data_IF_299379288151
#
_entry.id   IF_299379288151
#
_cell.length_a   1.000
_cell.length_b   1.000
_cell.length_c   1.000
_cell.angle_alpha   90.00
_cell.angle_beta   90.00
_cell.angle_gamma   90.00
#
_symmetry.space_group_name_H-M   'P 1'
#
loop_
_entity.id
_entity.type
_entity.pdbx_description
1 polymer ?
#
# COMPACT_ATOMS: atom_id res chain seq x y z
N UNK A 1 7.66 4.97 -15.60
CA UNK A 1 6.67 4.34 -14.80
C UNK A 1 6.83 4.54 -13.31
N UNK A 2 5.18 4.38 -13.20
CA UNK A 2 4.65 4.12 -11.22
C UNK A 2 5.02 3.19 -11.06
N UNK A 3 5.86 2.83 -9.97
CA UNK A 3 5.51 1.40 -9.10
C UNK A 3 4.57 1.16 -8.89
N UNK A 4 3.78 2.30 -8.10
CA UNK A 4 1.74 1.86 -7.71
C UNK A 4 1.10 1.64 -8.47
N UNK A 5 0.39 1.44 -9.42
CA UNK A 5 -0.58 0.53 -9.98
C UNK A 5 -2.04 1.38 -9.87
N UNK A 6 -2.30 1.00 -8.52
CA UNK A 6 -3.99 1.48 -7.86
C UNK A 6 -4.11 0.80 -6.29
N UNK A 7 -4.64 1.43 -5.69
CA UNK A 7 -5.14 1.05 -4.90
C UNK A 7 -6.05 -0.24 -4.72
N UNK A 8 -5.34 -1.15 -3.72
CA UNK A 8 -6.41 -2.49 -4.08
C UNK A 8 -7.85 -2.21 -2.69
N UNK A 9 -8.88 -2.86 -2.63
CA UNK A 9 -9.83 -2.48 -2.03
C UNK A 9 -10.79 -3.32 -2.11
N UNK A 10 -10.60 -4.64 -0.89
CA UNK A 10 -11.14 -5.50 -0.47
C UNK A 10 -12.22 -5.43 0.71
N UNK A 11 -12.55 -6.43 1.57
CA UNK A 11 -12.80 -6.62 2.94
C UNK A 11 -11.86 -6.77 3.69
N UNK A 12 -11.25 -7.66 3.46
CA UNK A 12 -9.91 -7.48 4.15
C UNK A 12 -8.63 -6.50 4.02
N UNK A 13 -8.73 -5.70 3.04
CA UNK A 13 -8.13 -4.60 2.52
C UNK A 13 -8.63 -3.22 3.47
N UNK A 14 -9.75 -3.22 3.62
CA UNK A 14 -10.60 -2.47 4.39
C UNK A 14 -9.67 -2.49 6.08
N UNK A 15 -10.02 -4.04 6.49
CA UNK A 15 -9.53 -4.41 7.69
C UNK A 15 -8.57 -3.78 8.04
N UNK A 16 -7.56 -4.20 7.27
CA UNK A 16 -5.85 -4.06 7.84
C UNK A 16 -6.12 -2.23 7.78
N UNK A 17 -6.79 -1.40 6.95
CA UNK A 17 -6.61 -0.33 7.02
C UNK A 17 -7.10 0.30 8.77
N UNK A 18 -8.39 0.39 8.89
CA UNK A 18 -9.09 0.25 10.03
C UNK A 18 -8.39 -0.26 11.03
N UNK A 19 -7.47 -1.15 11.33
CA UNK A 19 -7.90 -1.94 12.69
C UNK A 19 -5.85 -2.32 12.54
N UNK A 20 -4.90 -2.25 11.55
CA UNK A 20 -3.74 -2.78 11.56
C UNK A 20 -2.84 -1.53 10.87
N UNK A 21 -3.39 0.04 10.50
CA UNK A 21 -2.37 0.95 10.11
C UNK A 21 -1.91 0.42 8.77
N UNK A 22 -2.70 -0.34 7.81
CA UNK A 22 -2.03 -0.97 6.66
C UNK A 22 -3.07 -0.34 5.34
N UNK A 23 -1.82 -0.28 4.22
CA UNK A 23 -2.37 0.14 3.29
C UNK A 23 -2.41 -1.04 2.14
N UNK A 24 -3.39 -1.46 1.15
CA UNK A 24 -3.04 -2.35 0.14
C UNK A 24 -3.26 -1.46 -1.49
N UNK A 25 -2.09 -1.96 -1.62
CA UNK A 25 -1.16 -1.51 -3.41
C UNK A 25 -1.55 -2.90 -4.57
N UNK A 26 -1.83 -2.47 -5.97
CA UNK A 26 -1.29 -3.39 -6.59
C UNK A 26 -0.09 -2.46 -7.11
N UNK A 27 1.29 -3.26 -8.04
CA UNK A 27 2.07 -2.71 -7.92
C UNK A 27 2.85 -3.24 -8.71
N UNK A 28 3.73 -3.24 -9.43
CA UNK A 28 4.44 -3.57 -10.50
C UNK A 28 4.81 -5.20 -10.30
N UNK A 29 4.90 -5.86 -10.71
CA UNK A 29 5.28 -7.55 -10.79
C UNK A 29 6.85 -7.47 -10.31
N UNK A 30 7.89 -6.25 -11.04
CA UNK A 30 9.07 -6.30 -10.93
C UNK A 30 9.88 -5.67 -9.85
N UNK A 31 8.93 -4.79 -9.12
CA UNK A 31 8.99 -4.22 -8.20
C UNK A 31 9.06 -4.37 -6.80
N UNK A 32 10.77 -4.59 -6.05
CA UNK A 32 11.02 -4.99 -5.07
C UNK A 32 10.10 -3.93 -3.58
N UNK A 33 10.49 -4.76 -2.47
CA UNK A 33 9.75 -4.54 -1.53
C UNK A 33 10.22 -2.81 -1.04
N UNK A 34 12.00 -2.57 -0.75
CA UNK A 34 12.44 -1.07 -0.66
C UNK A 34 11.65 -0.23 -1.85
N UNK A 35 11.50 -0.45 -3.25
CA UNK A 35 11.14 0.52 -4.14
C UNK A 35 9.48 1.07 -4.02
N UNK A 36 8.80 -0.30 -3.34
CA UNK A 36 7.75 0.01 -3.22
C UNK A 36 7.40 0.93 -1.38
N UNK A 37 8.18 0.73 -1.02
CA UNK A 37 7.89 1.53 0.12
C UNK A 37 8.40 3.21 0.08
N UNK A 38 9.53 3.15 -0.94
CA UNK A 38 10.03 4.72 -1.38
C UNK A 38 9.07 5.51 -1.82
N UNK A 39 8.05 4.59 -3.11
CA UNK A 39 7.37 5.15 -3.87
C UNK A 39 6.05 5.40 -3.15
N UNK A 40 5.47 4.87 -1.77
CA UNK A 40 4.14 5.02 -1.37
C UNK A 40 4.82 6.61 -0.27
N UNK A 41 5.85 6.35 0.13
CA UNK A 41 6.61 7.41 1.06
C UNK A 41 6.18 9.03 0.87
N UNK A 42 7.25 9.09 -0.77
CA UNK A 42 7.01 10.35 -1.49
C UNK A 42 5.80 10.49 -2.11
N UNK A 43 5.48 9.75 -2.12
CA UNK A 43 3.60 10.10 -3.29
C UNK A 43 3.09 10.16 -2.10
N UNK A 44 2.51 9.58 -1.14
CA UNK A 44 1.42 9.89 0.15
C UNK A 44 2.25 10.79 1.49
N UNK A 45 3.49 11.31 0.71
CA UNK A 45 4.03 11.98 2.40
C UNK A 45 3.99 11.07 3.72
N UNK A 46 4.30 10.07 3.71
CA UNK A 46 4.00 8.59 5.09
C UNK A 46 5.76 8.15 4.93
N UNK A 47 5.33 7.56 6.71
CA UNK A 47 6.56 6.91 6.88
C UNK A 47 6.26 5.53 6.68
N UNK A 48 7.12 4.54 5.88
CA UNK A 48 6.65 3.52 5.86
C UNK A 48 7.43 2.57 6.81
N UNK A 49 6.79 1.47 8.02
CA UNK A 49 7.51 0.98 8.44
C UNK A 49 8.23 -0.70 7.88
N UNK A 50 6.97 -1.26 7.45
CA UNK A 50 6.87 -2.59 7.10
C UNK A 50 6.42 -2.33 5.30
N UNK A 51 6.61 -3.79 4.38
CA UNK A 51 6.15 -3.81 3.03
C UNK A 51 5.93 -5.42 3.05
N UNK A 52 4.88 -5.90 2.88
CA UNK A 52 4.92 -7.69 2.13
C UNK A 52 3.71 -7.65 1.30
N UNK A 53 4.60 -8.41 0.38
CA UNK A 53 4.34 -9.02 -1.10
C UNK A 53 4.09 -9.76 -1.35
N UNK A 54 3.05 -10.03 -2.34
CA UNK A 54 2.12 -11.38 -2.67
C UNK A 54 1.74 -11.62 -4.28
N UNK A 55 2.10 -12.22 -4.73
CA UNK A 55 1.99 -12.58 -6.34
C UNK A 55 0.53 -13.29 -6.49
N UNK A 56 -0.19 -12.87 -7.31
CA UNK A 56 -1.68 -13.34 -7.15
C UNK A 56 -0.92 -14.43 -8.59
N UNK A 57 -1.88 -15.55 -8.28
CA UNK A 57 -2.17 -16.90 -9.59
C UNK A 57 -2.04 -16.18 -11.46
N UNK A 58 -2.63 -14.88 -10.93
CA UNK A 58 -2.65 -13.57 -11.85
C UNK A 58 -1.08 -13.40 -12.80
N UNK A 59 -0.58 -13.25 -12.10
CA UNK A 59 0.94 -12.91 -11.90
C UNK A 59 1.43 -11.69 -11.75
N UNK A 60 0.24 -10.54 -11.03
CA UNK A 60 0.15 -9.44 -10.62
C UNK A 60 0.71 -9.59 -9.36
N UNK A 61 1.33 -8.57 -8.82
CA UNK A 61 1.96 -8.40 -7.51
C UNK A 61 1.39 -7.21 -6.50
N UNK A 62 0.41 -7.79 -5.36
CA UNK A 62 0.21 -6.90 -4.53
C UNK A 62 0.89 -6.30 -3.57
N UNK A 63 1.26 -5.51 -2.83
CA UNK A 63 1.58 -5.16 -1.44
C UNK A 63 0.82 -4.12 -0.35
N UNK A 64 1.29 -5.10 0.62
CA UNK A 64 0.87 -4.23 1.92
C UNK A 64 1.53 -3.74 2.84
N UNK A 65 1.21 -2.49 2.89
CA UNK A 65 2.23 -1.47 3.65
C UNK A 65 1.79 -1.36 4.64
N UNK A 66 2.72 -0.97 5.62
CA UNK A 66 2.10 -0.54 7.07
C UNK A 66 2.66 0.70 7.51
N UNK A 67 1.64 1.83 7.90
CA UNK A 67 2.76 3.38 8.10
C UNK A 67 3.39 2.87 9.61
N UNK A 68 3.59 4.10 9.75
CA UNK A 68 4.54 4.25 11.43
C UNK A 68 3.65 5.17 12.31
N UNK A 69 3.41 4.94 13.71
CA UNK A 69 2.05 5.45 14.10
C UNK A 69 1.84 6.78 14.39
N UNK A 70 3.12 7.36 13.70
CA UNK A 70 2.13 9.09 13.43
C UNK A 70 1.71 8.97 12.17
N UNK A 71 1.51 8.03 11.11
CA UNK A 71 1.13 8.54 9.95
C UNK A 71 -0.68 7.19 10.27
N UNK A 72 -1.36 8.22 9.79
CA UNK A 72 -2.83 7.37 9.75
C UNK A 72 -3.16 6.35 8.25
N UNK A 73 -3.63 5.43 8.44
CA UNK A 73 -3.60 4.50 6.91
C UNK A 73 -4.92 5.03 6.27
N UNK A 74 -6.05 5.25 7.43
CA UNK A 74 -7.10 5.90 6.92
C UNK A 74 -7.68 7.14 6.00
N UNK A 75 -6.36 7.90 7.18
CA UNK A 75 -6.91 9.30 6.04
C UNK A 75 -5.73 9.59 5.22
N UNK A 76 -4.67 8.56 4.66
CA UNK A 76 -4.13 8.54 3.15
C UNK A 76 -5.00 8.25 2.44
N UNK A 77 -5.64 7.07 3.02
CA UNK A 77 -6.64 6.34 2.01
C UNK A 77 -7.80 7.23 1.60
N UNK A 78 -8.40 8.35 2.19
CA UNK A 78 -9.67 9.24 2.17
C UNK A 78 -8.98 10.27 1.18
N UNK A 79 -7.40 10.45 1.38
CA UNK A 79 -6.85 11.75 0.40
C UNK A 79 -6.58 10.94 -0.90
N UNK A 80 -6.24 9.33 -1.16
CA UNK A 80 -6.37 9.00 -2.07
C UNK A 80 -7.86 8.77 -3.30
N UNK A 81 -8.43 9.35 -1.78
CA UNK A 81 -10.34 8.98 -3.21
C UNK A 81 -10.85 7.58 -3.48
N UNK A 82 -10.27 6.65 -1.92
CA UNK A 82 -10.93 5.19 -2.43
C UNK A 82 -12.06 4.95 -1.53
N UNK A 83 -12.40 5.87 -0.67
CA UNK A 83 -13.84 6.51 0.34
C UNK A 83 -14.52 7.03 -0.58
#
# INVERSE_FOLDING_TARGET
MSVIKHPHMTEKAMDDLDFRNKLQFMVDAGAAKPEVAEAVGDQFDVEVVDVTTHVTPDGEKKAVVRLSEDDDADEVASRIGVF
#
